data_IF_758038903979
#
_entry.id   IF_758038903979
#
_cell.length_a   1.000
_cell.length_b   1.000
_cell.length_c   1.000
_cell.angle_alpha   90.00
_cell.angle_beta   90.00
_cell.angle_gamma   90.00
#
_symmetry.space_group_name_H-M   'P 1'
#
loop_
_entity.id
_entity.type
_entity.pdbx_description
1 polymer ?
#
# COMPACT_ATOMS: atom_id res chain seq x y z
N UNK A 1 8.81 0.01 -4.55
CA UNK A 1 7.12 -0.55 -4.65
C UNK A 1 7.56 -1.87 -5.16
N UNK A 2 6.91 -3.21 -5.29
CA UNK A 2 7.15 -4.82 -5.56
C UNK A 2 5.72 -4.86 -5.99
N UNK A 3 4.93 -4.64 -5.76
CA UNK A 3 3.47 -4.76 -6.28
C UNK A 3 2.63 -3.61 -6.04
N UNK A 4 1.71 -3.81 -6.92
CA UNK A 4 0.56 -2.00 -7.05
C UNK A 4 -0.53 -2.81 -7.85
N UNK A 5 -1.04 -4.13 -7.74
CA UNK A 5 -2.11 -4.66 -8.94
C UNK A 5 -3.21 -5.48 -8.82
N UNK A 6 -4.32 -5.71 -9.35
CA UNK A 6 -4.96 -6.59 -8.84
C UNK A 6 -4.35 -7.68 -9.18
N UNK A 7 -4.87 -8.87 -8.50
CA UNK A 7 -5.20 -10.10 -8.54
C UNK A 7 -6.31 -10.50 -9.44
N UNK A 8 -6.13 -12.33 -10.08
CA UNK A 8 -7.16 -12.83 -10.58
C UNK A 8 -8.27 -13.77 -9.83
N UNK A 9 -7.80 -13.52 -8.76
CA UNK A 9 -8.61 -13.61 -7.50
C UNK A 9 -9.79 -12.84 -6.81
N UNK A 10 -9.75 -11.26 -7.56
CA UNK A 10 -10.32 -10.12 -6.87
C UNK A 10 -9.64 -9.75 -5.79
N UNK A 11 -8.86 -9.87 -5.94
CA UNK A 11 -7.95 -9.21 -4.76
C UNK A 11 -7.03 -7.94 -5.20
N UNK A 12 -6.47 -6.96 -4.36
CA UNK A 12 -5.34 -5.74 -5.30
C UNK A 12 -4.37 -6.12 -3.78
N UNK A 13 -3.57 -6.25 -4.58
CA UNK A 13 -1.92 -6.10 -3.49
C UNK A 13 -1.39 -4.97 -3.70
N UNK A 14 -0.54 -4.38 -2.51
CA UNK A 14 0.18 -3.04 -2.78
C UNK A 14 1.43 -3.47 -2.02
N UNK A 15 3.08 -4.08 -2.25
CA UNK A 15 3.90 -4.13 -1.29
C UNK A 15 5.10 -3.13 -1.99
N UNK A 16 5.76 -3.18 -0.98
CA UNK A 16 7.33 -2.33 -1.20
C UNK A 16 7.66 -2.47 0.27
N UNK A 17 8.50 -1.15 0.06
CA UNK A 17 9.24 -0.34 1.12
C UNK A 17 9.55 1.20 1.07
N UNK A 18 9.80 1.68 2.43
CA UNK A 18 9.99 2.75 2.78
C UNK A 18 10.93 2.99 3.29
N UNK A 19 12.16 4.44 2.87
CA UNK A 19 12.87 4.93 3.16
C UNK A 19 12.52 6.30 4.05
N UNK A 20 13.29 6.71 5.22
CA UNK A 20 13.18 7.65 5.87
C UNK A 20 14.13 8.20 6.57
N UNK A 21 14.79 9.33 5.84
CA UNK A 21 16.49 9.57 6.48
C UNK A 21 15.51 10.78 7.55
N UNK A 22 16.36 11.02 8.36
CA UNK A 22 16.26 12.09 9.57
C UNK A 22 18.12 11.89 9.72
N UNK A 23 18.11 13.59 11.27
CA UNK A 23 19.73 13.47 11.49
C UNK A 23 20.09 12.03 12.66
N UNK A 24 18.52 11.40 12.98
CA UNK A 24 18.88 10.67 13.60
C UNK A 24 19.23 9.28 13.60
N UNK A 25 19.27 9.20 12.07
CA UNK A 25 19.85 7.92 11.08
C UNK A 25 18.82 7.69 10.20
N UNK A 26 18.91 6.21 9.83
CA UNK A 26 17.75 5.39 8.19
C UNK A 26 17.26 4.99 8.72
N UNK A 27 15.72 5.01 8.52
CA UNK A 27 14.85 3.90 9.36
C UNK A 27 13.98 3.49 7.72
N UNK A 28 14.48 1.74 7.20
CA UNK A 28 13.75 1.29 5.98
C UNK A 28 13.21 0.04 6.96
N UNK A 29 11.55 0.26 6.53
CA UNK A 29 10.57 -0.83 6.56
C UNK A 29 10.17 -1.01 5.22
N UNK A 30 9.57 -1.96 5.33
CA UNK A 30 8.74 -3.02 4.24
C UNK A 30 7.16 -2.67 4.65
N UNK A 31 5.93 -2.67 3.70
CA UNK A 31 4.80 -3.17 3.67
C UNK A 31 4.11 -3.32 3.12
N UNK A 32 3.25 -4.64 3.22
CA UNK A 32 2.30 -5.33 2.71
C UNK A 32 1.18 -5.35 2.88
N UNK A 33 0.43 -4.79 1.56
CA UNK A 33 -1.29 -4.66 2.23
C UNK A 33 -1.76 -5.56 1.06
N UNK A 34 -2.93 -6.23 1.57
CA UNK A 34 -4.20 -6.89 0.66
C UNK A 34 -5.60 -6.73 1.06
N UNK A 35 -6.46 -6.43 0.20
CA UNK A 35 -7.46 -5.80 -0.02
C UNK A 35 -7.81 -6.68 -0.67
N UNK A 36 -10.02 -7.04 -0.30
CA UNK A 36 -10.25 -7.46 -1.03
C UNK A 36 -11.39 -6.38 -2.34
N UNK A 37 -11.19 -6.74 -3.68
CA UNK A 37 -11.89 -6.01 -4.73
C UNK A 37 -13.60 -6.05 -4.54
N UNK A 38 -14.41 -5.38 -3.82
CA UNK A 38 -15.80 -4.62 -3.40
C UNK A 38 -16.72 -5.07 -4.27
N UNK A 39 -16.37 -4.94 -5.88
CA UNK A 39 -17.02 -5.29 -6.96
C UNK A 39 -15.85 -5.50 -8.13
N UNK A 40 -16.33 -5.82 -9.11
CA UNK A 40 -15.93 -6.51 -10.54
C UNK A 40 -15.77 -5.14 -11.55
N UNK A 41 -14.72 -4.95 -12.42
CA UNK A 41 -14.00 -3.90 -12.86
C UNK A 41 -13.15 -3.14 -12.64
N UNK A 42 -12.40 -2.34 -13.90
CA UNK A 42 -11.41 -1.89 -13.63
C UNK A 42 -11.68 -0.62 -13.05
N UNK A 43 -12.45 0.14 -13.18
CA UNK A 43 -12.92 1.08 -12.30
C UNK A 43 -13.02 1.24 -10.55
N UNK A 44 -13.43 0.23 -10.40
CA UNK A 44 -13.51 -0.62 -9.01
C UNK A 44 -11.95 -1.16 -8.09
N UNK A 45 -11.21 -1.75 -9.10
CA UNK A 45 -9.83 -1.89 -8.58
C UNK A 45 -8.96 -0.77 -8.74
N UNK A 46 -9.22 -0.01 -9.71
CA UNK A 46 -8.23 1.84 -9.50
C UNK A 46 -8.50 2.30 -8.20
N UNK A 47 -10.27 2.16 -7.73
CA UNK A 47 -10.54 2.88 -6.53
C UNK A 47 -10.04 2.07 -5.29
N UNK A 48 -10.02 0.92 -5.39
CA UNK A 48 -9.53 -0.16 -4.34
C UNK A 48 -7.94 0.09 -3.57
N UNK A 49 -7.44 0.61 -5.12
CA UNK A 49 -5.44 0.65 -5.08
C UNK A 49 -5.68 1.91 -4.28
N UNK A 50 -6.56 3.05 -4.92
CA UNK A 50 -6.48 4.39 -3.73
C UNK A 50 -6.08 4.82 -2.71
N UNK A 51 -7.21 3.48 -2.40
CA UNK A 51 -7.74 3.73 -1.04
C UNK A 51 -6.72 3.09 -0.16
N UNK A 52 -5.97 1.87 -0.54
CA UNK A 52 -4.92 1.04 0.11
C UNK A 52 -3.84 1.51 -0.19
N UNK A 53 -3.50 2.94 -0.92
CA UNK A 53 -2.08 3.45 -0.78
C UNK A 53 -2.77 4.68 0.17
N UNK A 54 -3.55 5.18 0.42
CA UNK A 54 -3.70 5.79 1.42
C UNK A 54 -4.11 5.60 2.70
N UNK A 55 -4.49 3.97 3.38
CA UNK A 55 -3.84 3.19 4.19
C UNK A 55 -2.54 3.15 4.42
N UNK A 56 -1.55 2.72 3.67
CA UNK A 56 0.05 2.68 3.43
C UNK A 56 0.24 3.94 3.92
N UNK A 57 -0.21 5.10 3.31
CA UNK A 57 0.69 6.41 3.97
C UNK A 57 0.15 6.69 5.33
N UNK A 58 -1.16 6.48 5.63
CA UNK A 58 -1.50 6.57 7.16
C UNK A 58 -0.70 5.72 8.30
N UNK A 59 -0.20 4.14 7.45
CA UNK A 59 0.18 3.21 8.48
C UNK A 59 1.74 3.90 8.67
N UNK A 60 2.16 4.36 7.27
CA UNK A 60 3.93 5.03 7.64
C UNK A 60 3.96 6.07 8.44
N UNK A 61 2.87 7.13 8.61
CA UNK A 61 2.62 8.39 9.18
C UNK A 61 2.18 8.15 10.97
N UNK A 62 1.97 6.64 11.08
CA UNK A 62 1.89 6.56 12.75
C UNK A 62 3.08 5.46 13.03
N UNK A 63 3.59 5.76 12.36
CA UNK A 63 4.95 4.62 12.68
C UNK A 63 6.53 5.79 12.96
N UNK A 64 5.99 6.71 12.79
CA UNK A 64 6.92 8.09 12.86
C UNK A 64 6.63 9.46 13.15
N UNK A 65 5.45 9.02 14.19
CA UNK A 65 4.86 9.75 14.85
C UNK A 65 5.18 9.59 16.56
#
# INVERSE_FOLDING_TARGET
MTAFDGRYDGKVIIQGNWIYKSDKGIIKRDFSLLLDQDENGYSTLVRTLARGWTQVGQSIASQLS
#
